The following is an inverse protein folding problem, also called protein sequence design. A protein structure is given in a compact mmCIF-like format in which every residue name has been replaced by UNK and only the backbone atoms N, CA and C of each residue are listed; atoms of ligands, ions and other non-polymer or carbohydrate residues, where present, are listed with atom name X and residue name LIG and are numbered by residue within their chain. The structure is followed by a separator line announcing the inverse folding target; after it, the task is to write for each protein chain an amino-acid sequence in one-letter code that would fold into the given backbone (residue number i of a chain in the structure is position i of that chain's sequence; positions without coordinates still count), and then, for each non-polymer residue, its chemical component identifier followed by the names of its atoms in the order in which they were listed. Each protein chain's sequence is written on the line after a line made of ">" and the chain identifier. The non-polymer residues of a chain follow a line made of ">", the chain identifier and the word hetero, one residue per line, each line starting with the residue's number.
data_IF_868671887807
#
_entry.id   IF_868671887807
#
_cell.length_a   1.000
_cell.length_b   1.000
_cell.length_c   1.000
_cell.angle_alpha   90.00
_cell.angle_beta   90.00
_cell.angle_gamma   90.00
#
_symmetry.space_group_name_H-M   'P 1'
#
loop_
_entity.id
_entity.type
_entity.pdbx_description
1 polymer ?
#
# COMPACT_ATOMS: atom_id res chain seq x y z
N UNK A 1 -14.95 0.10 2.32
CA UNK A 1 -14.24 -1.39 3.14
C UNK A 1 -13.45 -0.89 4.46
N UNK A 2 -13.46 -1.39 5.47
CA UNK A 2 -12.48 -1.66 6.22
C UNK A 2 -11.71 -2.98 5.82
N UNK A 3 -10.56 -2.52 5.46
CA UNK A 3 -9.09 -3.69 5.29
C UNK A 3 -8.78 -3.98 7.08
N UNK A 4 -8.89 -5.12 7.33
CA UNK A 4 -8.69 -5.77 8.39
C UNK A 4 -7.38 -5.39 8.91
N UNK A 5 -6.25 -4.64 9.61
CA UNK A 5 -5.26 -4.43 10.33
C UNK A 5 -3.88 -4.56 9.66
N UNK A 6 -4.11 -4.67 8.69
CA UNK A 6 -2.78 -3.88 7.85
C UNK A 6 -2.06 -2.80 9.00
N UNK A 7 -0.71 -3.21 9.35
CA UNK A 7 -0.06 -2.72 9.55
C UNK A 7 0.34 -1.45 8.75
N UNK A 8 -0.22 -0.44 9.48
CA UNK A 8 -0.33 0.94 8.79
C UNK A 8 0.91 1.62 8.29
N UNK A 9 1.00 2.23 7.41
CA UNK A 9 2.85 2.72 7.18
C UNK A 9 2.47 4.31 7.59
N UNK A 10 3.16 5.01 8.42
CA UNK A 10 3.56 6.28 8.62
C UNK A 10 4.79 6.77 8.24
N UNK A 11 5.45 6.06 7.63
CA UNK A 11 7.01 6.45 7.42
C UNK A 11 7.85 5.86 8.67
N UNK A 12 7.93 5.48 9.71
CA UNK A 12 8.61 5.31 10.98
C UNK A 12 9.38 3.72 10.85
N UNK A 13 8.47 3.11 10.42
CA UNK A 13 9.11 1.22 10.03
C UNK A 13 9.72 1.21 8.96
N UNK A 14 10.36 0.28 8.57
CA UNK A 14 11.44 -0.04 7.55
C UNK A 14 10.53 -0.47 5.92
N UNK A 15 10.74 0.55 5.21
CA UNK A 15 9.56 0.16 4.36
C UNK A 15 9.86 -1.00 3.29
N UNK A 16 10.56 -1.84 3.29
CA UNK A 16 10.78 -3.01 2.43
C UNK A 16 10.14 -4.10 3.86
N UNK A 17 10.12 -4.10 5.10
CA UNK A 17 9.34 -4.52 6.00
C UNK A 17 7.82 -4.54 5.88
N UNK A 18 6.94 -3.47 5.44
CA UNK A 18 6.14 -2.93 4.84
C UNK A 18 5.64 -3.55 3.95
N UNK A 19 6.43 -3.53 2.70
CA UNK A 19 5.82 -4.30 1.34
C UNK A 19 5.68 -5.67 1.28
N UNK A 20 6.85 -6.24 2.38
CA UNK A 20 6.47 -7.87 2.38
C UNK A 20 5.65 -8.13 3.11
N UNK A 21 5.17 -7.33 4.49
CA UNK A 21 4.05 -7.66 4.98
C UNK A 21 2.48 -8.07 4.54
N UNK A 22 2.74 -6.26 3.72
CA UNK A 22 1.62 -6.02 2.71
C UNK A 22 1.47 -7.29 1.57
N UNK A 23 2.18 -8.08 0.58
CA UNK A 23 2.54 -9.06 -0.32
C UNK A 23 1.86 -10.10 0.53
N UNK A 24 2.41 -10.28 1.40
CA UNK A 24 2.43 -11.55 2.10
C UNK A 24 0.24 -11.39 2.47
N UNK A 25 -0.03 -10.25 2.76
CA UNK A 25 -1.62 -10.50 3.24
C UNK A 25 -2.42 -10.62 1.19
N UNK A 26 -2.10 -9.98 1.05
CA UNK A 26 -2.43 -9.40 -0.64
C UNK A 26 -2.32 -10.78 -1.00
N UNK A 27 -1.99 -11.39 -1.23
CA UNK A 27 -1.50 -13.32 -1.68
C UNK A 27 -2.76 -13.77 -0.75
N UNK A 28 -2.55 -13.78 0.98
CA UNK A 28 -3.20 -14.70 1.48
C UNK A 28 -5.01 -14.44 0.91
N UNK A 29 -4.96 -13.32 0.77
CA UNK A 29 -6.49 -12.77 0.40
C UNK A 29 -6.86 -13.28 -1.36
N UNK A 30 -5.59 -13.67 -1.69
CA UNK A 30 -5.98 -14.65 -3.65
C UNK A 30 -6.36 -12.79 -4.56
N UNK A 31 -6.02 -11.50 -3.71
CA UNK A 31 -6.56 -10.31 -4.61
C UNK A 31 -5.49 -10.12 -5.84
N UNK A 32 -6.71 -10.32 -6.83
CA UNK A 32 -5.87 -9.74 -8.06
C UNK A 32 -4.78 -8.98 -8.20
N UNK A 33 -3.53 -8.70 -8.77
CA UNK A 33 -2.47 -7.27 -8.66
C UNK A 33 -2.96 -6.38 -9.68
N UNK A 34 -4.32 -5.77 -10.09
CA UNK A 34 -5.18 -4.76 -10.21
C UNK A 34 -6.05 -4.67 -8.79
N UNK A 35 -6.33 -5.16 -7.96
CA UNK A 35 -6.61 -4.47 -6.56
C UNK A 35 -5.87 -4.56 -6.02
N UNK A 36 -4.83 -5.15 -6.03
CA UNK A 36 -3.06 -4.50 -4.85
C UNK A 36 -2.80 -3.31 -5.10
N UNK A 37 -3.02 -2.66 -6.45
CA UNK A 37 -3.16 -1.40 -6.74
C UNK A 37 -3.64 -0.58 -6.03
N UNK A 38 -5.12 -0.93 -6.21
CA UNK A 38 -6.26 -0.09 -5.48
C UNK A 38 -6.43 -0.26 -3.59
N UNK A 39 -5.84 -1.18 -3.05
CA UNK A 39 -5.71 -1.53 -1.68
C UNK A 39 -4.08 -0.47 -1.24
N UNK A 40 -3.18 -0.88 -1.91
CA UNK A 40 -2.16 -0.20 -1.68
C UNK A 40 -1.99 1.33 -0.92
N UNK A 41 -3.18 2.06 -1.13
CA UNK A 41 -3.48 3.67 -0.44
C UNK A 41 -3.73 2.79 0.53
N UNK A 42 -4.35 2.05 0.96
CA UNK A 42 -5.08 2.05 2.29
C UNK A 42 -4.56 1.70 3.26
N UNK A 43 -3.44 1.20 2.81
CA UNK A 43 -2.14 0.42 4.11
C UNK A 43 -0.99 1.91 4.32
N UNK A 44 -1.67 3.33 4.26
CA UNK A 44 -0.44 4.38 4.25
C UNK A 44 -1.43 5.47 4.56
N UNK A 45 -0.67 6.34 5.88
CA UNK A 45 -1.31 7.26 7.07
C UNK A 45 -0.61 8.28 6.51
N UNK A 46 -0.92 9.36 6.83
CA UNK A 46 -0.52 11.09 7.24
C UNK A 46 0.00 11.34 5.78
N UNK A 47 1.25 11.60 6.04
CA UNK A 47 2.36 12.68 5.26
C UNK A 47 2.67 11.64 4.15
N UNK A 48 2.75 10.23 4.30
CA UNK A 48 2.36 9.17 3.27
C UNK A 48 1.80 9.08 2.17
N UNK A 49 0.75 9.10 3.09
CA UNK A 49 -0.75 8.40 1.97
C UNK A 49 -0.72 9.99 1.05
N UNK A 50 -0.53 11.31 1.98
CA UNK A 50 -0.63 12.49 1.34
C UNK A 50 0.40 12.67 -0.22
N UNK A 51 1.82 12.11 0.57
CA UNK A 51 3.19 12.12 -0.86
C UNK A 51 2.15 10.81 -1.87
N UNK A 52 1.84 10.09 -1.34
CA UNK A 52 1.37 8.86 -2.57
C UNK A 52 0.56 9.74 -3.34
N UNK A 53 -0.60 10.20 -2.96
CA UNK A 53 -1.49 11.30 -3.65
C UNK A 53 -0.91 11.86 -4.90
N UNK A 54 0.28 12.62 -4.79
CA UNK A 54 0.79 13.61 -5.59
C UNK A 54 1.19 12.55 -6.69
N UNK A 55 1.30 11.42 -6.97
CA UNK A 55 1.65 10.61 -7.90
C UNK A 55 0.12 10.36 -8.67
N UNK A 56 0.10 10.84 -9.84
CA UNK A 56 -0.68 10.95 -10.85
C UNK A 56 -0.23 9.53 -11.82
N UNK A 57 -1.43 8.87 -12.45
CA UNK A 57 -1.94 8.02 -13.44
C UNK A 57 -0.34 8.31 -14.56
N UNK A 58 0.52 7.55 -14.08
CA UNK A 58 1.54 7.39 -15.46
C UNK A 58 3.00 8.19 -15.03
N UNK A 59 3.00 8.65 -13.51
CA UNK A 59 3.89 9.10 -12.96
C UNK A 59 5.28 8.39 -12.75
N UNK A 60 5.36 6.99 -13.04
CA UNK A 60 6.32 5.85 -13.43
C UNK A 60 6.70 6.00 -14.24
N UNK A 61 7.51 6.52 -14.78
CA UNK A 61 8.43 5.90 -16.00
C UNK A 61 8.63 4.62 -16.60
N UNK A 62 8.41 3.69 -17.15
CA UNK A 62 9.11 2.47 -17.35
C UNK A 62 10.07 2.24 -17.65
#
# INVERSE_FOLDING_TARGET
>A
MRFPTAKEYDGKINLCEHLTSFNIRIKLQRAFNTLKCIIFPCSLKRAILLWFSYFTKRSIKS
#
